data_IF_944820392313
#
_entry.id   IF_944820392313
#
_cell.length_a   1.000
_cell.length_b   1.000
_cell.length_c   1.000
_cell.angle_alpha   90.00
_cell.angle_beta   90.00
_cell.angle_gamma   90.00
#
_symmetry.space_group_name_H-M   'P 1'
#
loop_
_entity.id
_entity.type
_entity.pdbx_description
1 polymer ?
#
# COMPACT_ATOMS: atom_id res chain seq x y z
N UNK A 1 -49.21 -33.88 26.31
CA UNK A 1 -48.72 -33.58 25.10
C UNK A 1 -47.94 -33.06 25.37
N UNK A 2 -46.36 -33.16 25.07
CA UNK A 2 -45.48 -32.28 24.94
C UNK A 2 -45.35 -31.23 23.71
N UNK A 3 -45.32 -30.00 23.82
CA UNK A 3 -44.34 -29.34 22.76
C UNK A 3 -43.23 -29.11 22.53
N UNK A 4 -42.23 -29.55 21.83
CA UNK A 4 -41.13 -29.63 21.44
C UNK A 4 -41.24 -27.64 20.40
N UNK A 5 -40.56 -26.88 21.17
CA UNK A 5 -39.64 -25.54 21.14
C UNK A 5 -38.24 -25.74 20.37
N UNK A 6 -38.16 -26.01 18.89
CA UNK A 6 -37.15 -26.03 18.31
C UNK A 6 -36.49 -24.34 18.30
N UNK A 7 -35.54 -24.21 19.12
CA UNK A 7 -34.31 -22.74 19.53
C UNK A 7 -33.65 -22.86 18.29
N UNK A 8 -34.70 -21.72 17.00
CA UNK A 8 -33.37 -20.91 16.04
C UNK A 8 -32.12 -20.40 16.80
N UNK A 9 -30.91 -21.04 16.51
CA UNK A 9 -29.78 -19.68 17.16
C UNK A 9 -30.06 -19.70 15.62
N UNK A 10 -30.18 -17.92 15.16
CA UNK A 10 -29.52 -17.26 14.08
C UNK A 10 -27.94 -16.68 14.86
N UNK A 11 -27.09 -17.60 14.09
CA UNK A 11 -25.91 -16.83 14.08
C UNK A 11 -25.57 -15.50 13.71
N UNK A 12 -25.64 -14.41 14.23
CA UNK A 12 -25.35 -12.73 13.87
C UNK A 12 -23.70 -12.85 13.18
N UNK A 13 -23.44 -12.88 11.74
CA UNK A 13 -22.71 -13.13 10.53
C UNK A 13 -22.31 -11.36 10.89
N UNK A 14 -21.21 -10.45 11.42
CA UNK A 14 -21.06 -9.71 11.34
C UNK A 14 -20.10 -9.63 10.11
N UNK A 15 -20.92 -9.06 9.55
CA UNK A 15 -20.31 -8.85 8.02
C UNK A 15 -18.90 -7.58 8.44
N UNK A 16 -17.51 -7.96 8.12
CA UNK A 16 -16.70 -6.76 8.20
C UNK A 16 -16.98 -5.81 6.63
N UNK A 17 -17.28 -4.87 6.91
CA UNK A 17 -17.47 -3.73 6.09
C UNK A 17 -15.69 -3.00 5.30
N UNK A 18 -15.38 -3.39 4.18
CA UNK A 18 -14.17 -2.31 3.30
C UNK A 18 -14.23 -1.36 3.67
N UNK A 19 -13.20 -0.55 4.08
CA UNK A 19 -13.43 0.27 4.15
C UNK A 19 -12.03 1.07 3.24
N UNK A 20 -12.95 1.85 2.34
CA UNK A 20 -12.00 2.68 1.34
C UNK A 20 -11.65 4.15 1.77
N UNK A 21 -10.09 4.49 1.49
CA UNK A 21 -9.76 6.33 1.82
C UNK A 21 -8.78 6.22 0.91
N UNK A 22 -9.51 7.59 0.65
CA UNK A 22 -8.88 8.47 -0.77
C UNK A 22 -7.73 8.59 0.65
N UNK A 23 -6.20 9.03 -0.01
CA UNK A 23 -5.11 9.38 0.44
C UNK A 23 -4.82 10.63 0.44
N UNK A 24 -4.67 10.34 -1.13
CA UNK A 24 -4.42 11.68 -2.42
C UNK A 24 -5.49 11.52 -3.61
N UNK A 25 -5.83 13.53 -3.75
CA UNK A 25 -6.76 13.66 -5.05
C UNK A 25 -5.81 14.65 -5.21
N UNK A 26 -5.27 14.60 -6.47
CA UNK A 26 -4.11 15.74 -6.93
C UNK A 26 -5.53 17.11 -7.60
N UNK A 27 -6.82 16.83 -7.69
CA UNK A 27 -7.85 17.57 -8.10
C UNK A 27 -8.07 18.71 -7.37
N UNK A 28 -8.03 17.90 -5.88
CA UNK A 28 -8.05 19.05 -4.80
C UNK A 28 -7.60 20.67 -4.84
N UNK A 29 -8.14 21.34 -4.04
CA UNK A 29 -7.98 22.98 -4.17
C UNK A 29 -7.60 23.32 -5.16
N UNK A 30 -7.87 23.09 -6.81
CA UNK A 30 -7.36 23.72 -7.70
C UNK A 30 -6.43 22.73 -8.60
N UNK A 31 -5.88 22.16 -7.99
CA UNK A 31 -4.60 21.00 -8.85
C UNK A 31 -3.06 21.32 -7.84
N UNK A 32 -3.45 21.85 -6.95
CA UNK A 32 -2.05 22.57 -6.34
C UNK A 32 -1.74 21.77 -4.94
N UNK A 33 -2.16 21.12 -5.20
CA UNK A 33 -1.84 19.83 -3.67
C UNK A 33 -1.00 18.77 -4.21
N UNK A 34 0.03 18.70 -2.85
CA UNK A 34 0.68 17.54 -3.23
C UNK A 34 0.45 16.30 -2.48
N UNK A 35 0.72 15.01 -2.68
CA UNK A 35 0.21 13.82 -0.94
C UNK A 35 1.03 14.64 0.17
N UNK A 36 2.10 15.46 0.34
CA UNK A 36 2.34 15.94 1.01
C UNK A 36 1.45 17.12 2.10
N UNK A 37 0.45 17.48 1.24
CA UNK A 37 -0.51 18.24 1.51
C UNK A 37 -1.80 17.49 2.46
N UNK A 38 -1.88 15.86 1.87
CA UNK A 38 -2.77 14.92 2.32
C UNK A 38 -2.53 13.76 2.42
N UNK A 39 -2.48 13.84 3.64
CA UNK A 39 -2.00 12.91 4.75
C UNK A 39 -0.87 12.23 4.73
N UNK A 40 0.18 12.15 3.71
CA UNK A 40 1.62 11.97 3.47
C UNK A 40 2.49 12.83 4.09
N UNK A 41 3.85 11.88 4.91
CA UNK A 41 4.86 12.98 5.57
C UNK A 41 5.95 12.96 4.40
N UNK A 42 6.08 13.70 3.35
CA UNK A 42 7.26 14.03 2.55
C UNK A 42 8.73 13.83 3.09
N UNK A 43 9.57 12.56 2.68
CA UNK A 43 10.81 12.86 2.98
C UNK A 43 11.88 13.13 1.85
N UNK A 44 12.91 13.63 1.95
CA UNK A 44 13.92 13.90 0.78
C UNK A 44 15.29 14.42 1.64
N UNK A 45 16.30 13.57 1.21
CA UNK A 45 18.00 13.35 2.15
C UNK A 45 18.32 14.62 2.60
N UNK A 46 18.10 14.51 3.64
CA UNK A 46 18.35 15.74 4.43
C UNK A 46 19.90 16.19 4.75
N UNK A 47 20.57 15.53 4.30
CA UNK A 47 22.07 15.61 4.21
C UNK A 47 22.94 16.11 3.32
N UNK A 48 22.42 16.13 2.15
CA UNK A 48 23.05 17.08 0.67
C UNK A 48 22.18 18.22 0.36
N UNK A 49 21.01 18.51 1.30
CA UNK A 49 20.42 19.72 0.72
C UNK A 49 19.02 18.91 -0.39
N UNK A 50 17.85 18.60 -0.07
CA UNK A 50 17.03 18.24 -1.34
C UNK A 50 17.06 18.74 -2.96
N UNK A 51 17.43 18.26 -3.53
CA UNK A 51 17.66 18.71 -5.00
C UNK A 51 15.98 17.97 -5.20
N UNK A 52 15.97 17.13 -5.08
CA UNK A 52 14.62 16.62 -5.84
C UNK A 52 13.58 18.12 -4.93
N UNK A 53 12.46 18.21 -6.20
CA UNK A 53 11.69 18.50 -6.91
C UNK A 53 10.26 18.03 -6.35
N UNK A 54 9.24 18.82 -5.97
CA UNK A 54 7.70 18.12 -6.13
C UNK A 54 7.33 19.75 -6.41
N UNK A 55 6.53 19.26 -7.21
CA UNK A 55 5.12 20.74 -7.72
C UNK A 55 4.04 20.17 -8.32
N UNK A 56 2.86 21.08 -8.15
CA UNK A 56 1.79 20.24 -8.24
C UNK A 56 0.56 20.91 -9.34
N UNK A 57 0.59 20.74 -9.92
CA UNK A 57 -0.27 21.48 -11.37
C UNK A 57 -1.37 21.33 -12.20
N UNK A 58 -2.44 21.38 -12.35
CA UNK A 58 -3.46 21.14 -13.09
C UNK A 58 -4.09 19.65 -12.80
N UNK A 59 -3.75 19.20 -11.32
CA UNK A 59 -4.56 17.77 -10.99
C UNK A 59 -3.04 16.74 -11.11
N UNK A 60 -1.85 17.11 -10.87
CA UNK A 60 -0.68 16.24 -11.24
C UNK A 60 0.33 16.69 -9.81
N UNK A 61 1.06 15.76 -9.15
CA UNK A 61 2.06 16.31 -8.50
C UNK A 61 2.78 15.42 -9.31
N UNK A 62 4.26 16.57 -9.73
CA UNK A 62 5.48 15.60 -10.01
C UNK A 62 6.53 15.40 -9.18
N UNK A 63 7.07 14.78 -8.94
CA UNK A 63 8.13 14.29 -8.02
C UNK A 63 9.17 13.96 -8.86
N UNK A 64 10.30 14.43 -9.08
CA UNK A 64 11.57 14.76 -9.71
C UNK A 64 12.69 14.96 -9.43
N UNK A 65 13.60 13.48 -8.89
CA UNK A 65 14.79 13.44 -8.58
C UNK A 65 16.04 13.22 -9.49
N UNK A 66 15.42 13.75 -10.42
CA UNK A 66 16.12 13.54 -11.81
C UNK A 66 17.84 14.86 -11.71
N UNK A 67 17.99 15.76 -11.19
CA UNK A 67 18.88 16.80 -10.49
C UNK A 67 20.55 16.33 -10.53
N UNK A 68 20.49 15.01 -9.67
CA UNK A 68 21.43 14.41 -9.37
C UNK A 68 21.08 12.71 -9.51
N UNK A 69 21.89 11.90 -9.97
CA UNK A 69 22.04 10.47 -9.10
C UNK A 69 22.35 9.72 -7.77
N UNK A 70 22.01 10.43 -6.75
CA UNK A 70 22.19 10.18 -4.91
C UNK A 70 20.73 11.21 -4.72
N UNK A 71 19.80 10.92 -4.97
CA UNK A 71 18.63 11.74 -4.49
C UNK A 71 17.45 10.53 -4.07
N UNK A 72 17.46 10.72 -2.22
CA UNK A 72 16.33 9.25 -2.06
C UNK A 72 15.10 11.03 -1.49
N UNK A 73 13.57 10.17 -2.19
CA UNK A 73 12.85 11.02 -2.18
C UNK A 73 11.66 10.69 -2.16
N UNK A 74 10.61 10.70 -1.23
CA UNK A 74 9.33 10.10 -1.10
C UNK A 74 8.20 10.40 -0.17
N UNK A 75 6.40 10.13 -0.90
CA UNK A 75 5.63 10.08 -0.19
C UNK A 75 5.89 9.08 1.01
N UNK A 76 5.44 9.16 2.40
CA UNK A 76 5.36 7.89 3.27
C UNK A 76 3.86 7.96 3.88
N UNK A 77 3.32 6.93 3.86
CA UNK A 77 2.03 6.98 5.05
C UNK A 77 1.88 5.81 5.37
N UNK A 78 1.97 5.88 6.56
CA UNK A 78 1.90 5.08 7.93
C UNK A 78 -0.16 4.90 7.79
N UNK A 79 -0.48 3.60 7.46
CA UNK A 79 -1.84 3.48 8.01
C UNK A 79 -2.47 3.07 9.19
N UNK A 80 -3.01 4.32 9.52
CA UNK A 80 -3.37 4.03 11.09
C UNK A 80 -4.64 2.78 11.37
N UNK A 81 -4.68 1.84 10.67
CA UNK A 81 -5.20 0.69 10.30
C UNK A 81 -4.48 -0.49 9.98
N UNK A 82 -4.58 -1.60 10.53
CA UNK A 82 -3.85 -2.97 10.16
C UNK A 82 -3.58 -2.97 8.62
N UNK A 83 -2.44 -3.43 7.86
CA UNK A 83 -2.43 -3.63 6.60
C UNK A 83 -2.53 -5.14 6.66
N UNK A 84 -3.81 -5.93 6.60
CA UNK A 84 -3.94 -7.68 7.31
C UNK A 84 -3.78 -8.16 6.07
N UNK A 85 -2.66 -8.89 5.22
CA UNK A 85 -2.98 -9.70 4.13
C UNK A 85 -3.48 -10.70 3.73
N UNK A 86 -3.71 -11.58 5.29
CA UNK A 86 -5.01 -12.39 5.86
C UNK A 86 -6.29 -12.21 5.36
N UNK A 87 -6.15 -11.09 5.22
CA UNK A 87 -7.78 -10.41 5.17
C UNK A 87 -8.12 -10.29 3.62
N UNK A 88 -6.68 -9.13 3.11
CA UNK A 88 -6.72 -8.72 1.90
C UNK A 88 -6.99 -7.29 2.35
N UNK A 89 -6.01 -6.84 1.04
CA UNK A 89 -6.13 -4.73 0.78
C UNK A 89 -5.35 -4.82 -0.28
N UNK A 90 -6.08 -3.57 -1.06
CA UNK A 90 -5.78 -2.94 -2.11
C UNK A 90 -4.95 -1.67 -2.17
N UNK A 91 -4.33 -1.35 -2.83
CA UNK A 91 -3.65 0.03 -3.36
C UNK A 91 -3.92 0.70 -4.62
N UNK A 92 -5.04 1.59 -4.61
CA UNK A 92 -5.58 1.83 -6.44
C UNK A 92 -4.29 3.52 -6.34
N UNK A 93 -4.34 3.23 -7.45
CA UNK A 93 -3.29 4.86 -7.47
C UNK A 93 -3.34 5.22 -8.89
N UNK A 94 -3.03 6.37 -9.45
CA UNK A 94 -2.67 6.64 -10.75
C UNK A 94 -1.11 7.23 -10.89
N UNK A 95 -0.64 7.09 -11.85
CA UNK A 95 0.94 7.41 -12.04
C UNK A 95 1.15 7.62 -13.54
N UNK A 96 2.59 7.86 -13.70
CA UNK A 96 3.08 8.18 -15.30
C UNK A 96 4.39 8.31 -15.16
N UNK A 97 5.50 7.68 -15.48
CA UNK A 97 6.82 8.18 -15.54
C UNK A 97 7.18 9.30 -16.75
N UNK A 98 7.32 10.60 -16.36
CA UNK A 98 7.76 11.44 -17.56
C UNK A 98 9.04 11.34 -18.03
N UNK A 99 10.20 10.20 -17.28
CA UNK A 99 11.37 10.26 -17.45
C UNK A 99 12.21 9.42 -16.49
N UNK A 100 12.75 8.00 -17.00
CA UNK A 100 13.56 7.04 -16.29
C UNK A 100 14.89 7.68 -16.34
N UNK A 101 15.49 7.07 -15.22
CA UNK A 101 17.32 6.93 -16.19
C UNK A 101 17.97 6.58 -14.77
N UNK A 102 18.58 5.15 -15.35
CA UNK A 102 19.11 4.22 -14.03
C UNK A 102 20.80 3.72 -14.55
N UNK A 103 21.86 3.64 -13.43
CA UNK A 103 22.90 3.16 -13.59
C UNK A 103 23.57 1.59 -13.16
N UNK A 104 22.31 1.03 -12.76
CA UNK A 104 21.88 -0.29 -12.23
C UNK A 104 20.50 -1.06 -12.90
N UNK A 105 20.92 -1.95 -13.37
CA UNK A 105 19.87 -2.91 -14.30
C UNK A 105 18.77 -3.79 -12.79
N UNK A 106 19.22 -3.14 -11.73
CA UNK A 106 18.48 -3.51 -10.48
C UNK A 106 17.80 -2.42 -10.00
N UNK A 107 17.91 -1.10 -10.27
CA UNK A 107 17.43 -0.38 -9.54
C UNK A 107 16.39 0.90 -10.40
N UNK A 108 15.51 1.01 -9.68
CA UNK A 108 14.51 2.72 -10.35
C UNK A 108 14.61 3.24 -9.88
N UNK A 109 14.43 4.84 -10.55
CA UNK A 109 13.87 6.37 -9.93
C UNK A 109 12.91 6.18 -9.56
N UNK A 110 11.75 5.43 -9.65
CA UNK A 110 10.42 5.34 -9.07
C UNK A 110 9.92 3.69 -8.52
N UNK A 111 10.11 3.77 -7.38
CA UNK A 111 9.36 2.78 -6.67
C UNK A 111 7.74 2.68 -5.86
N UNK A 112 7.39 1.89 -6.05
CA UNK A 112 6.31 1.59 -4.82
C UNK A 112 6.46 0.99 -3.64
N UNK A 113 6.66 0.81 -2.66
CA UNK A 113 6.15 -0.46 -1.34
C UNK A 113 5.18 -0.39 -0.44
N UNK A 114 4.79 -1.42 -0.40
CA UNK A 114 3.88 -1.89 0.91
C UNK A 114 4.10 -3.12 1.74
N UNK A 115 4.21 -2.23 2.87
CA UNK A 115 4.55 -3.51 3.55
C UNK A 115 2.98 -4.08 4.81
N UNK A 116 2.83 -4.83 4.93
CA UNK A 116 1.93 -5.40 5.53
C UNK A 116 2.31 -5.43 7.44
N UNK A 117 1.04 -5.28 7.96
CA UNK A 117 0.82 -4.78 9.29
C UNK A 117 2.19 -6.59 10.01
N UNK A 118 2.76 -7.42 8.68
CA UNK A 118 3.47 -8.48 9.43
C UNK A 118 4.90 -8.37 8.72
N UNK A 119 5.30 -7.54 8.86
CA UNK A 119 6.43 -6.90 7.42
C UNK A 119 7.02 -7.74 6.06
N UNK A 120 6.07 -8.14 5.54
CA UNK A 120 5.60 -8.69 4.50
C UNK A 120 4.96 -7.61 3.64
N UNK A 121 5.78 -7.88 2.39
CA UNK A 121 5.90 -6.62 1.49
C UNK A 121 5.79 -7.08 0.12
N UNK A 122 6.01 -5.66 -0.32
CA UNK A 122 6.18 -5.66 -2.23
C UNK A 122 6.88 -4.31 -2.20
N UNK A 123 8.13 -4.23 -3.23
CA UNK A 123 8.43 -2.97 -3.73
C UNK A 123 8.72 -3.11 -5.59
N UNK A 124 7.75 -2.25 -5.99
CA UNK A 124 7.64 -2.18 -7.10
C UNK A 124 8.58 -1.20 -7.84
N UNK A 125 9.33 -1.70 -8.66
CA UNK A 125 10.16 -0.44 -9.56
C UNK A 125 9.30 -0.28 -10.89
N UNK A 126 9.29 1.13 -11.35
CA UNK A 126 8.83 1.68 -12.57
C UNK A 126 9.94 1.93 -13.84
N UNK A 127 9.80 1.67 -14.59
CA UNK A 127 11.18 2.33 -15.86
C UNK A 127 9.94 2.40 -17.12
N UNK A 128 10.64 3.09 -17.77
CA UNK A 128 9.74 3.52 -18.99
C UNK A 128 8.89 2.61 -19.77
N UNK A 129 9.57 1.67 -20.00
CA UNK A 129 9.22 0.63 -21.09
C UNK A 129 8.73 -0.85 -19.89
N UNK A 130 9.07 -0.81 -18.43
CA UNK A 130 8.61 -2.12 -17.61
C UNK A 130 8.25 -1.75 -16.09
N UNK A 131 7.88 -2.65 -15.42
CA UNK A 131 7.23 -2.61 -14.03
C UNK A 131 7.42 -4.12 -13.71
N UNK A 132 8.37 -4.23 -12.94
CA UNK A 132 9.10 -5.36 -11.79
C UNK A 132 9.36 -5.23 -10.63
N UNK A 133 9.15 -6.80 -9.52
CA UNK A 133 9.51 -6.70 -8.03
C UNK A 133 10.77 -6.78 -7.74
N UNK A 134 10.91 -6.05 -7.12
CA UNK A 134 12.60 -6.07 -6.11
C UNK A 134 12.75 -7.61 -5.28
N UNK A 135 13.53 -8.05 -5.52
CA UNK A 135 14.16 -9.29 -4.81
C UNK A 135 15.10 -9.06 -3.26
N UNK A 136 14.40 -9.79 -2.92
CA UNK A 136 15.69 -9.70 -1.12
C UNK A 136 16.51 -9.25 -1.40
N UNK A 137 17.16 -9.41 -2.47
CA UNK A 137 18.76 -9.98 -2.45
C UNK A 137 18.80 -7.93 -3.41
N UNK A 138 17.73 -6.86 -3.38
CA UNK A 138 17.72 -5.65 -4.04
C UNK A 138 18.28 -6.31 -5.28
N UNK A 139 17.37 -6.98 -6.20
CA UNK A 139 18.05 -7.40 -7.91
C UNK A 139 16.44 -7.82 -8.31
N UNK A 140 16.97 -7.31 -9.50
CA UNK A 140 15.41 -7.69 -10.31
C UNK A 140 14.60 -8.81 -9.95
N UNK A 141 13.69 -8.90 -9.80
CA UNK A 141 12.69 -10.41 -10.06
C UNK A 141 11.59 -10.41 -11.40
N UNK A 142 10.53 -10.18 -10.85
CA UNK A 142 9.70 -10.75 -12.31
C UNK A 142 8.81 -9.69 -12.32
N UNK A 143 8.99 -9.27 -14.01
CA UNK A 143 8.40 -7.96 -14.59
C UNK A 143 7.33 -8.34 -15.64
N UNK A 144 6.89 -6.95 -15.63
CA UNK A 144 6.18 -7.15 -17.45
C UNK A 144 6.57 -5.79 -18.39
N UNK A 145 6.78 -6.10 -19.08
CA UNK A 145 7.12 -4.97 -20.56
C UNK A 145 6.13 -4.24 -20.64
N UNK A 146 5.71 -2.73 -20.28
CA UNK A 146 4.23 -2.11 -19.95
C UNK A 146 5.04 -0.82 -20.01
N UNK A 147 4.40 -0.20 -21.25
CA UNK A 147 4.78 1.59 -21.20
C UNK A 147 3.85 2.16 -19.82
N UNK A 148 4.73 2.91 -19.18
CA UNK A 148 4.64 3.67 -17.86
C UNK A 148 4.25 5.02 -18.10
N UNK A 149 4.63 5.89 -19.51
CA UNK A 149 5.16 6.97 -19.60
C UNK A 149 3.56 7.57 -19.77
N UNK A 150 2.60 7.29 -19.66
CA UNK A 150 1.43 8.11 -19.47
C UNK A 150 0.72 7.68 -18.54
N UNK A 151 -0.03 8.63 -17.69
CA UNK A 151 -0.73 8.28 -16.43
C UNK A 151 -2.01 7.34 -16.89
N UNK A 152 -1.91 6.01 -15.89
CA UNK A 152 -2.19 4.65 -16.25
C UNK A 152 -2.93 4.79 -14.58
N UNK A 153 -4.13 4.05 -14.40
CA UNK A 153 -5.05 3.61 -13.46
C UNK A 153 -4.27 2.39 -12.73
N UNK A 154 -3.47 2.28 -11.66
CA UNK A 154 -2.94 1.03 -11.34
C UNK A 154 -3.82 0.65 -9.83
N UNK A 155 -4.01 -0.90 -9.83
CA UNK A 155 -4.57 -1.46 -8.51
C UNK A 155 -3.46 -2.35 -8.45
N UNK A 156 -2.78 -2.27 -6.76
CA UNK A 156 -2.12 -3.46 -6.83
C UNK A 156 -2.77 -4.41 -5.01
N UNK A 157 -3.24 -5.55 -5.65
CA UNK A 157 -4.09 -6.20 -4.60
C UNK A 157 -3.30 -6.83 -4.23
N UNK A 158 -3.47 -7.02 -2.49
CA UNK A 158 -2.41 -8.13 -1.65
C UNK A 158 -3.22 -9.17 -0.68
N UNK A 159 -3.06 -10.20 -1.28
CA UNK A 159 -3.89 -11.15 -0.59
C UNK A 159 -3.02 -12.63 0.11
N UNK A 160 -3.08 -12.72 1.47
CA UNK A 160 -2.60 -14.08 1.62
C UNK A 160 -0.79 -13.80 1.67
N UNK A 161 -0.04 -15.25 0.61
CA UNK A 161 1.55 -14.68 0.37
C UNK A 161 1.39 -13.98 -0.79
N UNK A 162 0.53 -13.78 -1.39
CA UNK A 162 0.55 -12.85 -3.18
C UNK A 162 0.51 -11.61 -2.88
N UNK A 163 0.77 -11.22 -4.17
CA UNK A 163 -0.24 -9.48 -5.10
C UNK A 163 -0.24 -9.96 -6.74
N UNK A 164 -1.56 -9.37 -6.56
CA UNK A 164 -1.45 -8.85 -8.15
C UNK A 164 -1.68 -7.40 -8.39
N UNK A 165 -1.03 -6.94 -9.53
CA UNK A 165 -0.78 -5.56 -10.25
C UNK A 165 -1.50 -5.46 -11.36
N UNK A 166 -2.62 -4.65 -11.56
CA UNK A 166 -3.50 -4.68 -12.87
C UNK A 166 -3.32 -2.52 -13.32
N UNK A 167 -3.21 -3.15 -14.03
CA UNK A 167 -3.55 -1.56 -14.98
C UNK A 167 -4.57 -0.99 -15.53
N UNK A 168 -5.84 -0.69 -15.95
CA UNK A 168 -6.83 -0.34 -16.37
C UNK A 168 -7.58 -1.64 -16.05
N UNK A 169 -7.62 -2.08 -15.09
CA UNK A 169 -8.79 -3.26 -14.91
C UNK A 169 -8.56 -4.58 -15.17
N UNK A 170 -6.73 -4.58 -15.67
CA UNK A 170 -5.95 -5.62 -16.55
C UNK A 170 -5.07 -5.87 -15.60
N UNK A 171 -4.85 -7.30 -15.24
CA UNK A 171 -3.81 -7.82 -14.27
C UNK A 171 -2.42 -8.28 -15.88
N UNK A 172 -1.29 -7.22 -15.05
CA UNK A 172 -0.64 -7.15 -15.82
C UNK A 172 1.00 -8.21 -15.11
N UNK A 173 0.98 -7.76 -13.87
CA UNK A 173 2.21 -8.37 -13.21
C UNK A 173 1.57 -9.36 -11.38
N UNK A 174 1.95 -10.52 -11.40
CA UNK A 174 1.21 -11.10 -10.06
C UNK A 174 2.83 -11.98 -9.49
N UNK A 175 2.82 -11.96 -8.62
CA UNK A 175 3.97 -12.73 -7.38
C UNK A 175 3.53 -13.17 -6.36
N UNK A 176 4.93 -13.29 -5.75
CA UNK A 176 4.97 -13.55 -4.13
C UNK A 176 5.12 -12.47 -3.06
N UNK A 177 4.89 -11.81 -1.99
CA UNK A 177 5.38 -10.97 -1.05
C UNK A 177 6.53 -11.67 -0.66
N UNK A 178 7.40 -11.00 0.01
CA UNK A 178 8.72 -11.11 0.15
C UNK A 178 8.92 -10.41 2.04
N UNK A 179 9.98 -11.09 2.38
CA UNK A 179 10.27 -10.27 4.05
C UNK A 179 11.64 -9.52 3.57
N UNK A 180 11.58 -8.35 3.68
CA UNK A 180 13.01 -7.21 2.98
C UNK A 180 13.55 -6.68 4.63
N UNK A 181 13.12 -7.08 5.48
CA UNK A 181 12.76 -6.72 7.11
C UNK A 181 14.47 -7.38 7.54
N UNK A 182 14.94 -8.42 7.35
CA UNK A 182 15.89 -8.98 7.55
C UNK A 182 17.65 -8.71 6.64
N UNK A 183 16.87 -7.71 5.51
CA UNK A 183 18.43 -7.55 4.09
C UNK A 183 18.80 -6.47 5.08
N UNK A 184 19.94 -6.48 5.13
CA UNK A 184 20.80 -5.68 5.36
C UNK A 184 21.11 -4.63 4.11
N UNK A 185 20.33 -3.49 4.33
CA UNK A 185 20.55 -2.36 2.96
C UNK A 185 21.20 -0.89 4.15
N UNK A 186 21.99 -0.29 3.32
CA UNK A 186 22.72 0.98 3.68
C UNK A 186 21.50 1.79 2.92
N UNK A 187 20.75 2.53 3.77
CA UNK A 187 19.54 3.65 3.59
C UNK A 187 20.14 4.37 4.65
N UNK A 188 20.22 6.08 3.83
CA UNK A 188 20.61 6.83 4.86
C UNK A 188 19.63 7.17 5.87
N UNK A 189 18.87 6.76 6.01
CA UNK A 189 17.38 7.23 7.09
C UNK A 189 18.08 5.99 8.50
N UNK A 190 17.43 5.97 10.20
CA UNK A 190 17.83 5.08 10.61
C UNK A 190 17.18 3.80 10.99
N UNK A 191 15.96 4.04 10.17
CA UNK A 191 14.57 2.97 10.01
C UNK A 191 14.64 2.67 8.20
N UNK A 192 14.53 1.78 7.75
CA UNK A 192 14.66 1.41 6.32
C UNK A 192 12.80 1.37 6.25
N UNK A 193 12.10 1.51 4.78
CA UNK A 193 10.95 1.50 5.08
C UNK A 193 10.23 0.03 5.21
N UNK A 194 11.45 -1.00 4.87
CA UNK A 194 10.86 -2.68 5.16
C UNK A 194 10.39 -2.25 6.22
N UNK A 195 11.48 -2.02 7.74
CA UNK A 195 11.13 -2.26 8.56
C UNK A 195 9.86 -1.44 9.99
N UNK A 196 8.95 -1.16 9.26
CA UNK A 196 7.91 -0.15 9.36
C UNK A 196 6.43 -0.84 8.76
N UNK A 197 6.22 -1.52 9.41
CA UNK A 197 4.92 -1.95 9.34
C UNK A 197 3.88 -0.74 8.88
N UNK A 198 2.94 -1.78 8.14
CA UNK A 198 1.52 -0.50 7.97
C UNK A 198 2.02 0.23 6.99
N UNK A 199 3.20 0.33 6.63
CA UNK A 199 3.41 1.02 5.18
C UNK A 199 3.28 1.34 4.08
N UNK A 200 3.14 2.48 3.32
CA UNK A 200 2.99 3.00 2.14
C UNK A 200 3.81 3.99 0.88
N UNK A 201 4.62 3.56 0.51
CA UNK A 201 5.90 4.60 -0.20
C UNK A 201 5.25 4.44 -1.56
N UNK A 202 5.69 5.95 -2.24
CA UNK A 202 5.78 6.11 -3.47
C UNK A 202 6.97 7.20 -3.94
N UNK A 203 8.28 7.03 -4.49
CA UNK A 203 8.96 7.64 -5.00
C UNK A 203 10.89 7.43 -4.93
N UNK A 204 11.26 7.76 -4.96
CA UNK A 204 12.40 7.25 -5.33
C UNK A 204 13.46 6.95 -3.77
N UNK A 205 13.86 5.85 -3.97
CA UNK A 205 14.50 4.71 -2.72
C UNK A 205 15.78 4.04 -2.82
N UNK A 206 16.58 4.78 -3.93
CA UNK A 206 17.89 4.45 -4.91
C UNK A 206 18.93 5.69 -4.96
N UNK A 207 20.38 5.60 -4.72
CA UNK A 207 21.24 6.62 -5.08
C UNK A 207 21.90 6.16 -6.50
N UNK A 208 21.03 5.08 -7.33
CA UNK A 208 21.53 4.25 -8.43
C UNK A 208 21.25 4.55 -9.70
N UNK A 209 19.75 5.23 -9.89
CA UNK A 209 18.52 5.58 -10.94
C UNK A 209 18.35 6.69 -10.19
N UNK A 210 17.47 7.26 -11.12
CA UNK A 210 16.60 8.51 -10.91
C UNK A 210 15.02 8.62 -11.92
N UNK A 211 14.26 9.81 -11.62
CA UNK A 211 13.43 9.61 -12.24
C UNK A 211 12.36 11.25 -12.32
N UNK A 212 11.70 11.96 -13.19
CA UNK A 212 10.23 12.53 -12.96
C UNK A 212 8.85 11.30 -13.23
N UNK A 213 8.27 11.73 -12.35
CA UNK A 213 7.19 10.92 -12.21
C UNK A 213 5.99 11.74 -11.26
N UNK A 214 5.10 11.79 -12.27
CA UNK A 214 3.56 11.96 -12.33
C UNK A 214 3.19 11.42 -11.93
N UNK A 215 1.73 12.34 -10.32
CA UNK A 215 0.92 11.51 -9.44
C UNK A 215 -0.25 12.23 -9.20
N UNK A 216 -1.47 11.53 -9.56
CA UNK A 216 -2.71 12.39 -9.48
C UNK A 216 -3.84 11.35 -8.52
N UNK A 217 -3.70 10.26 -8.42
CA UNK A 217 -4.44 9.94 -7.57
C UNK A 217 -3.76 8.56 -6.16
N UNK A 218 -4.11 8.54 -5.57
CA UNK A 218 -3.37 6.89 -4.39
C UNK A 218 -4.92 6.96 -3.42
N UNK A 219 -5.38 5.78 -3.13
CA UNK A 219 -6.45 5.32 -2.06
C UNK A 219 -6.13 3.95 -1.67
N UNK A 220 -6.28 3.88 -0.47
CA UNK A 220 -6.15 2.31 0.21
C UNK A 220 -8.01 2.14 0.61
N UNK A 221 -7.61 0.39 0.03
CA UNK A 221 -9.19 -0.18 0.80
C UNK A 221 -8.16 -1.68 1.12
N UNK A 222 -8.69 -1.31 2.82
CA UNK A 222 -8.53 -2.25 3.72
C UNK A 222 -9.48 -3.00 4.07
N UNK A 223 -9.56 -4.12 3.95
CA UNK A 223 -10.71 -4.85 5.10
C UNK A 223 -10.41 -4.85 6.95
N UNK A 224 -11.01 -4.26 7.23
CA UNK A 224 -11.23 -4.36 8.73
C UNK A 224 -11.20 -5.50 9.24
N UNK A 225 -10.15 -5.85 10.18
CA UNK A 225 -10.40 -7.22 10.81
C UNK A 225 -10.79 -7.31 11.76
N UNK A 226 -12.26 -8.21 12.16
CA UNK A 226 -12.54 -7.46 13.62
C UNK A 226 -12.04 -8.19 15.07
N UNK A 227 -12.02 -6.76 15.98
CA UNK A 227 -11.01 -7.35 16.89
C UNK A 227 -11.73 -8.57 17.58
N UNK A 228 -10.55 -9.36 18.32
CA UNK A 228 -10.99 -10.48 18.78
C UNK A 228 -12.07 -10.41 20.27
N UNK A 229 -12.10 -8.91 20.69
CA UNK A 229 -13.08 -8.59 22.00
C UNK A 229 -14.45 -8.39 21.50
N UNK A 230 -14.96 -7.90 20.03
CA UNK A 230 -15.90 -7.78 19.85
C UNK A 230 -16.43 -9.15 19.34
N UNK A 231 -16.17 -10.29 19.11
CA UNK A 231 -16.29 -11.56 19.05
C UNK A 231 -16.86 -12.26 20.78
N UNK A 232 -15.46 -12.07 21.48
CA UNK A 232 -15.91 -12.67 22.79
C UNK A 232 -16.97 -11.95 23.13
N UNK A 233 -17.04 -10.40 23.53
CA UNK A 233 -18.56 -10.00 23.79
C UNK A 233 -19.91 -10.68 23.08
N UNK A 234 -20.03 -10.24 21.88
CA UNK A 234 -20.83 -11.20 21.45
C UNK A 234 -20.93 -12.37 21.83
N UNK A 235 -20.23 -13.14 21.70
CA UNK A 235 -20.38 -14.89 22.19
C UNK A 235 -21.19 -14.86 23.83
N UNK A 236 -20.23 -13.86 24.62
CA UNK A 236 -20.58 -13.57 26.40
C UNK A 236 -22.63 -13.16 25.75
N UNK A 237 -23.05 -12.36 25.20
CA UNK A 237 -24.08 -11.83 25.25
C UNK A 237 -25.20 -13.28 24.99
N UNK A 238 -24.51 -13.42 23.53
CA UNK A 238 -25.07 -14.89 23.32
C UNK A 238 -25.64 -16.16 24.08
N UNK A 239 -24.09 -16.33 24.93
CA UNK A 239 -24.86 -17.16 26.25
C UNK A 239 -25.64 -16.75 27.47
N UNK A 240 -25.24 -15.26 27.35
CA UNK A 240 -26.32 -15.08 28.07
C UNK A 240 -27.80 -14.85 27.96
N UNK A 241 -28.19 -15.19 26.98
CA UNK A 241 -29.60 -14.42 26.26
C UNK A 241 -29.96 -16.15 26.43
N UNK A 242 -29.05 -17.00 25.98
CA UNK A 242 -29.53 -18.49 26.00
C UNK A 242 -29.35 -18.88 27.25
N UNK A 243 -29.09 -18.70 28.06
CA UNK A 243 -29.12 -18.98 29.94
C UNK A 243 -30.16 -18.33 30.88
N UNK A 244 -30.80 -16.95 30.05
CA UNK A 244 -31.98 -16.19 30.45
C UNK A 244 -33.32 -17.08 29.57
N UNK A 245 -33.23 -17.91 28.51
CA UNK A 245 -34.46 -18.44 28.05
C UNK A 245 -34.43 -19.64 28.14
N UNK A 246 -33.78 -20.44 28.71
CA UNK A 246 -33.93 -22.02 29.79
C UNK A 246 -34.24 -21.18 31.32
N UNK A 247 -34.02 -20.20 31.67
CA UNK A 247 -34.07 -20.07 32.91
C UNK A 247 -36.29 -19.92 33.29
N UNK A 248 -36.62 -19.18 31.53
CA UNK A 248 -38.08 -19.31 31.66
C UNK A 248 -38.66 -20.32 31.51
N UNK A 249 -38.20 -20.95 31.15
CA UNK A 249 -39.01 -22.22 30.82
C UNK A 249 -38.95 -23.66 32.08
N UNK A 250 -38.05 -23.07 33.24
CA UNK A 250 -38.57 -24.10 34.31
C UNK A 250 -39.07 -22.97 34.90
#
# INVERSE_FOLDING_TARGET
>A
MKKSILAAVSALFISASSFAQTLYDGSLNGGTETPADQSFVYLADFIFGSQAVQSASGGVTTLDTSAVNNILAGYFYSSPVPLTRSAGYALSFSIGINSESHGSGDRAGFSIIAVSSDLLGIELAFWEDEIWAQSTSFTHAEGTAFDTSSITDYSLEILGSAYSLSANSTEILSGSLRDYSQTPISFPLPVTPYQVANLIFFGDDTSSAQSSAGITHIALQANPVPEPSVMAMALIGFAWIMRAVRRRKS
#
